data_IF_897733877243
#
_entry.id   IF_897733877243
#
_cell.length_a   1.000
_cell.length_b   1.000
_cell.length_c   1.000
_cell.angle_alpha   90.00
_cell.angle_beta   90.00
_cell.angle_gamma   90.00
#
_symmetry.space_group_name_H-M   'P 1'
#
loop_
_entity.id
_entity.type
_entity.pdbx_description
1 polymer ?
#
# COMPACT_ATOMS: atom_id res chain seq x y z
N UNK A 1 3.05 -5.91 17.08
CA UNK A 1 3.36 -5.08 15.95
C UNK A 1 2.93 -4.03 15.72
N UNK A 2 3.23 -3.03 15.05
CA UNK A 2 3.04 -1.76 15.00
C UNK A 2 2.46 -1.68 13.30
N UNK A 3 1.20 -1.43 13.43
CA UNK A 3 1.21 -0.60 11.73
C UNK A 3 1.02 0.88 11.64
N UNK A 4 1.23 1.22 10.12
CA UNK A 4 1.32 2.57 10.38
C UNK A 4 0.13 2.48 8.84
N UNK A 5 -1.03 3.19 9.31
CA UNK A 5 -2.43 3.53 8.28
C UNK A 5 -1.73 4.23 7.06
N UNK A 6 -1.65 4.13 5.94
CA UNK A 6 -1.18 4.78 4.45
C UNK A 6 -2.00 5.49 3.87
N UNK A 7 -3.29 5.05 3.92
CA UNK A 7 -4.69 5.69 3.00
C UNK A 7 -6.12 5.12 3.33
N UNK A 8 -7.20 5.25 3.20
CA UNK A 8 -8.14 4.78 3.00
C UNK A 8 -8.31 3.46 2.41
N UNK A 9 -9.05 2.68 2.06
CA UNK A 9 -9.18 1.60 1.18
C UNK A 9 -9.98 2.02 -0.26
N UNK A 10 -10.93 2.60 -0.19
CA UNK A 10 -11.38 3.66 -1.23
C UNK A 10 -10.80 4.65 -1.94
N UNK A 11 -9.49 4.86 -1.28
CA UNK A 11 -8.55 5.79 -1.92
C UNK A 11 -7.48 5.17 -2.74
N UNK A 12 -7.62 3.94 -2.63
CA UNK A 12 -6.58 3.02 -3.38
C UNK A 12 -7.72 2.50 -4.52
N UNK A 13 -7.68 2.70 -5.49
CA UNK A 13 -8.24 2.41 -6.74
C UNK A 13 -7.75 0.50 -7.40
N UNK A 14 -9.07 -0.27 -7.58
CA UNK A 14 -8.81 -1.49 -8.38
C UNK A 14 -7.89 -1.69 -9.22
N UNK A 15 -6.87 -2.45 -8.80
CA UNK A 15 -5.93 -2.50 -9.85
C UNK A 15 -4.59 -2.28 -9.90
N UNK A 16 -4.95 -0.75 -9.16
CA UNK A 16 -3.86 0.05 -9.52
C UNK A 16 -2.70 -0.46 -8.21
N UNK A 17 -1.40 0.16 -7.97
CA UNK A 17 -0.15 0.36 -7.58
C UNK A 17 -0.13 1.40 -6.85
N UNK A 18 -0.59 2.20 -5.51
CA UNK A 18 0.52 3.47 -5.20
C UNK A 18 1.95 3.56 -4.42
N UNK A 19 2.52 3.98 -4.36
CA UNK A 19 3.87 3.99 -3.38
C UNK A 19 3.58 4.87 -2.44
N UNK A 20 3.87 4.20 -1.13
CA UNK A 20 3.96 4.61 0.36
C UNK A 20 5.69 5.22 0.83
N UNK A 21 6.16 6.09 1.26
CA UNK A 21 6.83 5.99 2.16
C UNK A 21 6.63 5.99 3.80
N UNK A 22 7.49 5.10 3.99
CA UNK A 22 7.23 4.62 5.47
C UNK A 22 8.42 4.12 6.22
N UNK A 23 8.84 5.01 7.05
CA UNK A 23 10.13 5.05 7.75
C UNK A 23 11.25 5.31 7.38
N UNK A 24 10.69 6.15 6.03
CA UNK A 24 12.13 6.16 5.04
C UNK A 24 12.43 4.42 3.86
N UNK A 25 11.62 3.83 4.32
CA UNK A 25 11.33 2.40 3.35
C UNK A 25 10.23 2.54 2.11
N UNK A 26 10.21 2.93 0.67
CA UNK A 26 9.51 2.77 0.21
C UNK A 26 8.69 1.41 -0.34
N UNK A 27 7.34 1.17 -0.19
CA UNK A 27 6.63 0.13 -0.11
C UNK A 27 5.23 0.55 -1.64
N UNK A 28 5.34 -0.37 -2.02
CA UNK A 28 4.19 -0.12 -3.08
C UNK A 28 3.18 -0.82 -2.51
N UNK A 29 2.20 -0.78 -2.48
CA UNK A 29 0.36 -0.81 -2.05
C UNK A 29 -0.42 -1.28 -2.80
N UNK A 30 -0.42 -2.36 -3.19
CA UNK A 30 -1.62 -2.81 -4.78
C UNK A 30 -2.70 -3.37 -4.31
N UNK A 31 -4.07 -3.53 -4.79
CA UNK A 31 -5.42 -3.35 -4.39
C UNK A 31 -5.80 -4.44 -5.63
N UNK A 32 -6.13 -5.79 -5.51
CA UNK A 32 -6.88 -6.53 -6.35
C UNK A 32 -8.26 -6.57 -5.95
N UNK A 33 -9.23 -6.16 -6.27
CA UNK A 33 -10.88 -6.42 -5.15
C UNK A 33 -10.73 -6.11 -4.23
N UNK A 34 -10.83 -7.31 -3.25
CA UNK A 34 -10.73 -6.69 -1.50
C UNK A 34 -9.46 -7.51 -1.30
N UNK A 35 -8.10 -7.26 -1.75
CA UNK A 35 -7.05 -7.78 -1.40
C UNK A 35 -5.96 -6.86 -1.58
N UNK A 36 -5.48 -6.52 -0.48
CA UNK A 36 -4.50 -5.58 -0.13
C UNK A 36 -2.90 -6.39 0.06
N UNK A 37 -1.84 -5.95 -1.05
CA UNK A 37 -0.48 -6.56 -0.78
C UNK A 37 0.18 -5.18 -0.64
N UNK A 38 1.13 -5.40 -0.29
CA UNK A 38 2.39 -4.84 0.49
C UNK A 38 3.57 -5.38 -0.22
N UNK A 39 4.58 -4.31 -1.02
CA UNK A 39 5.93 -5.54 -1.76
C UNK A 39 6.74 -3.88 -1.30
N UNK A 40 8.25 -4.51 -0.77
CA UNK A 40 9.15 -3.53 -0.69
C UNK A 40 9.74 -3.10 -2.05
N UNK A 41 9.78 -2.18 -2.27
CA UNK A 41 10.21 -1.37 -3.78
C UNK A 41 11.84 -1.07 -3.35
N UNK A 42 12.82 -2.37 -3.35
CA UNK A 42 14.34 -2.03 -3.73
C UNK A 42 15.02 -1.79 -4.76
#
# INVERSE_FOLDING_TARGET
MSATPVCAFDELADGTARRFDIDGVAVAVVRIGDDVYAIGDV
#
